data_IF_993149739094
#
_entry.id   IF_993149739094
#
_cell.length_a   1.000
_cell.length_b   1.000
_cell.length_c   1.000
_cell.angle_alpha   90.00
_cell.angle_beta   90.00
_cell.angle_gamma   90.00
#
_symmetry.space_group_name_H-M   'P 1'
#
loop_
_entity.id
_entity.type
_entity.pdbx_description
1 polymer ?
#
# COMPACT_ATOMS: atom_id res chain seq x y z
N UNK A 1 30.30 -4.62 40.49
CA UNK A 1 30.24 -3.52 39.44
C UNK A 1 30.52 -4.12 38.50
N UNK A 2 30.09 -4.07 37.68
CA UNK A 2 29.93 -4.92 36.07
C UNK A 2 29.08 -3.14 35.45
N UNK A 3 30.34 -3.12 34.39
CA UNK A 3 29.04 -1.80 33.89
C UNK A 3 28.78 -2.66 32.67
N UNK A 4 27.57 -2.60 32.44
CA UNK A 4 27.05 -3.04 30.46
C UNK A 4 27.04 -1.75 30.48
N UNK A 5 28.07 -1.71 29.26
CA UNK A 5 28.09 -0.47 27.84
C UNK A 5 27.12 -1.23 26.96
N UNK A 6 25.73 -0.38 26.89
CA UNK A 6 24.96 -0.53 25.85
C UNK A 6 25.70 0.00 24.75
N UNK A 7 26.30 -1.18 24.06
CA UNK A 7 27.07 -0.61 22.16
C UNK A 7 25.08 -0.07 21.18
N UNK A 8 25.04 0.73 21.23
CA UNK A 8 23.97 1.97 20.22
C UNK A 8 24.41 1.32 18.98
N UNK A 9 24.04 0.18 18.54
CA UNK A 9 24.36 -0.02 17.16
C UNK A 9 23.20 0.87 16.26
N UNK A 10 23.83 2.19 15.95
CA UNK A 10 22.96 2.94 14.84
C UNK A 10 23.05 2.23 13.50
N UNK A 11 21.86 1.52 12.98
CA UNK A 11 21.78 1.10 11.75
C UNK A 11 22.10 2.08 10.85
N UNK A 12 23.45 1.99 9.75
CA UNK A 12 23.65 2.54 9.22
C UNK A 12 22.34 2.99 7.99
N UNK A 13 22.42 4.54 7.78
CA UNK A 13 21.45 4.97 6.99
C UNK A 13 21.84 4.71 5.46
N UNK A 14 21.14 4.07 4.47
CA UNK A 14 21.08 2.93 3.56
C UNK A 14 20.87 4.82 2.76
N UNK A 15 21.94 4.33 1.47
CA UNK A 15 22.55 5.75 0.72
C UNK A 15 21.17 5.47 -0.05
N UNK A 16 20.84 6.69 -0.63
CA UNK A 16 19.64 7.14 -1.58
C UNK A 16 19.88 6.49 -2.78
N UNK A 17 18.99 6.08 -3.13
CA UNK A 17 19.30 5.19 -4.45
C UNK A 17 19.34 7.19 -5.63
N UNK A 18 20.14 6.58 -6.66
CA UNK A 18 20.58 7.70 -7.58
C UNK A 18 19.08 7.56 -8.50
N UNK A 19 19.48 8.77 -9.12
CA UNK A 19 18.15 8.72 -9.95
C UNK A 19 17.99 7.65 -11.44
N UNK A 20 16.60 7.34 -11.16
CA UNK A 20 16.12 6.32 -12.06
C UNK A 20 15.52 6.41 -13.45
N UNK A 21 14.96 5.38 -14.17
CA UNK A 21 14.75 5.84 -15.22
C UNK A 21 13.79 5.08 -15.87
N UNK A 22 12.13 4.95 -16.79
CA UNK A 22 11.30 4.12 -17.14
C UNK A 22 12.31 3.08 -18.06
N UNK A 23 11.96 1.74 -17.89
CA UNK A 23 12.00 0.85 -18.68
C UNK A 23 11.06 -0.53 -19.52
N UNK A 24 11.01 -0.64 -20.59
CA UNK A 24 10.26 -1.85 -20.66
C UNK A 24 11.06 -2.76 -20.70
N UNK A 25 10.94 -3.54 -19.65
CA UNK A 25 11.03 -5.02 -19.43
C UNK A 25 10.15 -5.69 -18.37
N UNK A 26 10.35 -7.41 -18.61
CA UNK A 26 9.83 -7.98 -17.65
C UNK A 26 10.50 -8.09 -16.04
N UNK A 27 9.10 -8.44 -15.30
CA UNK A 27 9.73 -8.31 -13.97
C UNK A 27 8.75 -9.53 -13.05
N UNK A 28 9.98 -10.33 -12.82
CA UNK A 28 8.76 -11.74 -11.99
C UNK A 28 8.87 -11.10 -10.54
N UNK A 29 8.17 -12.13 -9.94
CA UNK A 29 7.89 -11.96 -8.04
C UNK A 29 9.12 -11.82 -7.36
N UNK A 30 10.55 -12.14 -8.13
CA UNK A 30 11.72 -12.14 -7.34
C UNK A 30 12.15 -10.82 -7.24
N UNK A 31 12.36 -10.48 -8.91
CA UNK A 31 12.53 -9.25 -9.58
C UNK A 31 12.01 -8.20 -8.89
N UNK A 32 10.63 -7.86 -8.57
CA UNK A 32 9.53 -7.19 -8.00
C UNK A 32 10.08 -7.25 -6.98
N UNK A 33 10.14 -7.87 -5.74
CA UNK A 33 10.60 -7.93 -4.67
C UNK A 33 11.82 -7.48 -3.95
N UNK A 34 12.69 -7.66 -4.55
CA UNK A 34 14.17 -7.36 -4.59
C UNK A 34 13.87 -5.88 -4.97
N UNK A 35 13.36 -5.27 -6.25
CA UNK A 35 14.15 -3.61 -6.48
C UNK A 35 12.88 -2.88 -5.79
N UNK A 36 11.48 -3.24 -5.03
CA UNK A 36 11.05 -2.80 -4.59
C UNK A 36 11.23 -2.22 -2.88
N UNK A 37 11.83 -3.78 -2.64
CA UNK A 37 12.25 -3.43 -0.84
C UNK A 37 13.65 -2.36 -0.70
N UNK A 38 14.70 -2.86 -1.92
CA UNK A 38 15.74 -1.80 -1.94
C UNK A 38 14.91 -0.02 -2.29
N UNK A 39 14.07 -0.05 -2.60
CA UNK A 39 13.32 1.39 -3.15
C UNK A 39 13.23 1.89 -1.87
N UNK A 40 11.84 0.88 -1.25
CA UNK A 40 11.04 1.87 -0.35
C UNK A 40 12.04 1.86 0.84
N UNK A 41 13.14 0.64 1.18
CA UNK A 41 14.76 0.93 1.81
C UNK A 41 14.91 2.59 2.18
N UNK A 42 15.80 2.75 0.95
CA UNK A 42 16.35 4.27 0.32
C UNK A 42 15.25 5.65 0.70
N UNK A 43 13.99 5.19 0.00
CA UNK A 43 13.36 6.58 -0.07
C UNK A 43 12.44 6.69 1.26
N UNK A 44 12.43 5.71 1.95
CA UNK A 44 11.70 5.77 3.41
C UNK A 44 11.59 7.34 4.00
N UNK A 45 12.96 8.01 4.22
CA UNK A 45 13.40 9.44 4.39
C UNK A 45 12.43 10.77 3.68
N UNK A 46 12.81 10.18 2.52
CA UNK A 46 12.44 10.98 1.15
C UNK A 46 10.81 11.25 1.57
N UNK A 47 10.28 9.93 1.49
CA UNK A 47 8.50 9.63 1.67
C UNK A 47 8.10 10.72 2.66
N UNK A 48 8.49 10.23 3.48
CA UNK A 48 7.93 10.90 4.65
C UNK A 48 8.08 12.64 5.12
N UNK A 49 9.07 13.36 4.30
CA UNK A 49 9.64 14.32 4.22
C UNK A 49 8.61 15.02 3.29
N UNK A 50 8.10 14.41 2.44
CA UNK A 50 7.18 15.10 1.29
C UNK A 50 5.88 14.49 1.53
N UNK A 51 5.62 13.15 1.94
CA UNK A 51 4.16 13.30 2.54
C UNK A 51 3.44 12.79 3.86
N UNK A 52 4.88 13.10 5.09
CA UNK A 52 4.27 12.97 6.36
C UNK A 52 3.30 13.80 6.69
N UNK A 53 2.94 14.97 6.27
CA UNK A 53 2.26 15.98 6.88
C UNK A 53 0.45 15.73 6.56
N UNK A 54 0.66 15.31 4.77
CA UNK A 54 -0.72 14.74 4.38
C UNK A 54 -0.89 13.25 5.62
N UNK A 55 -0.39 12.35 5.14
CA UNK A 55 -0.53 10.85 5.85
C UNK A 55 -0.55 11.10 7.95
N UNK A 56 0.23 12.11 8.14
CA UNK A 56 -0.13 12.32 9.82
C UNK A 56 0.82 10.80 10.43
N UNK A 57 0.93 11.20 11.79
CA UNK A 57 1.36 10.24 12.14
C UNK A 57 0.54 9.16 13.10
N UNK A 58 -0.88 9.31 13.11
CA UNK A 58 -1.92 7.93 13.90
C UNK A 58 -3.43 9.04 12.53
N UNK A 59 -3.64 8.94 11.54
CA UNK A 59 -4.65 8.96 10.49
C UNK A 59 -5.06 7.58 9.65
N UNK A 60 -6.22 8.36 9.30
CA UNK A 60 -6.14 7.00 8.09
C UNK A 60 -6.73 7.41 6.53
N UNK A 61 -5.85 7.94 5.92
CA UNK A 61 -6.15 8.20 4.67
C UNK A 61 -6.23 6.93 3.60
N UNK A 62 -7.33 6.62 3.09
CA UNK A 62 -7.28 5.40 1.66
C UNK A 62 -6.44 5.83 0.96
N UNK A 63 -6.75 7.32 0.14
CA UNK A 63 -6.04 7.45 -1.35
C UNK A 63 -5.97 9.25 -1.20
N UNK A 64 -5.22 9.67 -2.41
CA UNK A 64 -4.36 10.77 -2.40
C UNK A 64 -5.74 12.09 -2.98
N UNK A 65 -6.75 11.35 -3.14
CA UNK A 65 -8.22 11.91 -2.85
C UNK A 65 -8.81 12.00 -1.83
N UNK A 66 -7.89 12.29 -0.57
CA UNK A 66 -8.25 12.48 0.66
C UNK A 66 -9.65 12.43 1.24
N UNK A 67 -9.72 10.58 1.11
CA UNK A 67 -10.63 10.11 1.27
C UNK A 67 -9.95 9.15 3.00
N UNK A 68 -10.78 9.56 3.71
CA UNK A 68 -10.45 9.38 5.20
C UNK A 68 -11.47 8.23 5.91
N UNK A 69 -10.97 7.22 6.41
CA UNK A 69 -12.24 6.18 7.28
C UNK A 69 -12.23 6.92 8.15
N UNK A 70 -12.11 7.88 8.82
CA UNK A 70 -13.16 8.48 9.95
C UNK A 70 -14.26 8.82 9.25
N UNK A 71 -14.53 9.41 8.14
CA UNK A 71 -15.95 9.74 7.10
C UNK A 71 -16.65 8.62 6.20
N UNK A 72 -15.84 7.87 5.90
CA UNK A 72 -16.18 6.26 5.05
C UNK A 72 -16.19 5.06 5.98
N UNK A 73 -16.22 5.24 6.77
CA UNK A 73 -16.36 3.78 7.95
C UNK A 73 -15.81 2.54 6.61
N UNK A 74 -15.30 2.17 5.90
CA UNK A 74 -15.10 1.05 5.29
C UNK A 74 -14.89 -0.03 5.83
N UNK A 75 -13.97 -0.26 7.07
CA UNK A 75 -13.84 -1.38 8.38
C UNK A 75 -14.94 -1.19 8.99
N UNK A 76 -16.09 -0.64 8.39
CA UNK A 76 -17.23 -0.55 10.14
C UNK A 76 -16.57 -0.88 11.81
N UNK A 77 -17.07 -1.49 12.53
CA UNK A 77 -16.76 -1.86 13.76
C UNK A 77 -15.63 -2.19 13.96
N UNK A 78 -14.25 -1.84 13.93
CA UNK A 78 -12.80 -2.32 14.76
C UNK A 78 -12.24 -2.59 16.14
N UNK A 79 -13.55 -1.65 17.25
CA UNK A 79 -13.33 -2.03 18.47
C UNK A 79 -13.23 -3.46 19.02
N UNK A 80 -12.42 -4.20 19.25
CA UNK A 80 -11.93 -5.24 19.34
C UNK A 80 -11.51 -6.49 18.31
N UNK A 81 -11.41 -5.71 17.23
CA UNK A 81 -11.10 -6.84 16.08
C UNK A 81 -9.29 -6.86 16.09
N UNK A 82 -9.66 -8.43 15.38
CA UNK A 82 -8.38 -8.72 14.92
C UNK A 82 -7.87 -8.11 13.61
N UNK A 83 -6.79 -6.73 13.88
CA UNK A 83 -6.75 -6.37 11.89
C UNK A 83 -5.52 -6.07 11.48
N UNK A 84 -5.49 -6.86 10.28
CA UNK A 84 -3.90 -6.96 9.78
C UNK A 84 -3.42 -5.49 8.16
N UNK A 85 -2.58 -4.64 8.71
CA UNK A 85 -2.65 -3.53 7.69
C UNK A 85 -1.77 -4.41 6.46
N UNK A 86 -1.47 -4.50 5.32
CA UNK A 86 -0.59 -5.21 4.36
C UNK A 86 0.01 -4.13 3.73
N UNK A 87 1.30 -3.88 3.83
CA UNK A 87 1.78 -2.80 3.42
C UNK A 87 1.71 -1.75 3.94
N UNK A 88 2.27 -1.86 5.30
CA UNK A 88 1.57 -0.22 5.71
C UNK A 88 2.67 0.84 5.99
N UNK A 89 3.87 0.36 5.46
CA UNK A 89 4.56 1.70 5.25
C UNK A 89 4.62 2.18 6.48
N UNK A 90 4.99 3.48 7.29
CA UNK A 90 5.48 3.91 8.81
C UNK A 90 3.96 3.45 9.75
N UNK A 91 2.65 3.36 9.31
CA UNK A 91 1.58 2.51 9.94
C UNK A 91 0.93 3.53 10.44
N UNK A 92 1.08 4.70 9.97
CA UNK A 92 -0.19 5.22 10.17
C UNK A 92 -1.72 4.78 10.30
N UNK A 93 -2.24 3.94 9.39
CA UNK A 93 -3.43 3.87 9.83
C UNK A 93 -3.26 2.53 10.59
N UNK A 94 -2.47 1.62 10.79
CA UNK A 94 -2.52 1.12 12.01
C UNK A 94 -2.70 1.86 13.34
N UNK A 95 -2.05 2.88 13.32
CA UNK A 95 -2.10 4.09 14.88
C UNK A 95 -3.54 4.42 15.15
N UNK A 96 -3.93 4.90 14.09
CA UNK A 96 -5.48 5.38 13.80
C UNK A 96 -6.52 4.22 14.36
N UNK A 97 -6.33 2.72 13.84
CA UNK A 97 -7.06 1.78 14.48
C UNK A 97 -6.65 1.66 15.47
N UNK A 98 -5.85 1.60 16.09
CA UNK A 98 -5.32 1.62 17.64
C UNK A 98 -5.85 2.37 18.31
N UNK A 99 -5.92 4.00 18.20
CA UNK A 99 -7.24 4.54 18.82
C UNK A 99 -8.36 4.05 18.72
N UNK A 100 -8.66 3.63 17.86
CA UNK A 100 -10.32 3.10 17.69
C UNK A 100 -10.53 1.66 18.35
N UNK A 101 -9.53 1.60 19.34
CA UNK A 101 -9.80 -0.13 19.93
C UNK A 101 -9.37 -1.23 19.55
N UNK A 102 -9.03 -1.47 17.94
CA UNK A 102 -8.74 -2.20 17.54
C UNK A 102 -7.55 -3.22 17.94
N UNK A 103 -7.34 -4.25 17.83
CA UNK A 103 -5.95 -5.22 17.75
C UNK A 103 -5.48 -5.62 16.38
N UNK A 104 -4.36 -4.93 16.14
CA UNK A 104 -3.84 -4.43 14.62
C UNK A 104 -2.63 -4.67 15.12
N UNK A 105 -1.99 -5.44 13.90
CA UNK A 105 -0.51 -5.82 13.76
C UNK A 105 -0.46 -5.39 12.58
N UNK A 106 0.67 -4.99 11.76
CA UNK A 106 0.97 -4.41 10.58
C UNK A 106 2.36 -5.03 9.94
N UNK A 107 2.49 -5.16 8.81
CA UNK A 107 3.74 -5.40 8.00
C UNK A 107 3.62 -4.89 6.77
N UNK A 108 5.54 -4.71 6.59
CA UNK A 108 5.99 -3.98 4.93
C UNK A 108 7.06 -4.82 5.03
N UNK A 109 7.57 -5.13 3.23
CA UNK A 109 8.75 -5.40 3.55
C UNK A 109 9.80 -5.01 3.45
N UNK A 110 9.80 -3.09 3.52
CA UNK A 110 10.78 -2.13 3.83
C UNK A 110 11.19 -2.21 5.73
N UNK A 111 12.67 -2.38 5.62
CA UNK A 111 12.93 -2.47 7.23
C UNK A 111 13.14 -0.98 7.17
N UNK A 112 13.24 0.03 6.37
CA UNK A 112 13.11 1.83 6.59
C UNK A 112 11.71 2.28 6.82
N UNK A 113 11.07 1.94 5.72
CA UNK A 113 9.71 1.66 6.38
C UNK A 113 9.67 1.74 7.73
N UNK A 114 9.74 0.53 7.89
CA UNK A 114 9.11 -0.29 9.52
C UNK A 114 9.97 0.72 10.66
N UNK A 115 11.08 1.02 10.39
CA UNK A 115 11.91 1.79 10.97
C UNK A 115 10.85 3.45 11.53
N UNK A 116 10.74 4.09 10.58
CA UNK A 116 9.83 5.11 10.62
C UNK A 116 8.94 4.81 11.84
N UNK A 117 8.13 3.97 11.14
CA UNK A 117 6.69 3.51 11.59
C UNK A 117 7.20 3.50 13.77
N UNK A 118 7.90 2.69 14.17
CA UNK A 118 8.86 2.67 15.37
C UNK A 118 9.13 4.34 15.71
N UNK A 119 9.65 4.73 14.90
CA UNK A 119 9.75 6.51 15.43
C UNK A 119 8.77 7.17 15.74
N UNK A 120 7.60 6.98 15.07
CA UNK A 120 6.02 7.87 15.35
C UNK A 120 5.69 7.07 16.19
N UNK A 121 5.43 5.81 16.28
CA UNK A 121 5.38 5.05 17.75
C UNK A 121 5.82 5.45 18.93
N UNK A 122 7.57 5.90 18.97
CA UNK A 122 7.76 6.74 20.02
C UNK A 122 6.88 7.83 20.43
N UNK A 123 7.08 8.64 19.21
CA UNK A 123 6.52 10.06 19.21
C UNK A 123 4.82 9.99 19.47
N UNK A 124 3.76 9.43 19.44
CA UNK A 124 2.47 9.37 19.34
C UNK A 124 2.48 8.44 20.95
N UNK A 125 2.99 7.49 21.21
CA UNK A 125 2.60 7.02 22.40
C UNK A 125 1.83 5.59 22.24
N UNK A 126 1.62 5.09 20.66
CA UNK A 126 1.17 4.13 20.44
C UNK A 126 1.72 3.18 19.25
N UNK A 127 1.80 2.41 20.29
CA UNK A 127 2.43 1.20 20.05
C UNK A 127 1.60 0.29 18.62
N UNK A 128 2.37 -0.29 17.97
CA UNK A 128 1.74 -1.26 16.68
C UNK A 128 2.86 -2.43 16.75
N UNK A 129 2.59 -3.63 17.07
CA UNK A 129 3.61 -4.72 16.14
C UNK A 129 3.50 -4.63 15.11
N UNK A 130 5.41 -4.37 14.96
CA UNK A 130 5.42 -4.26 13.00
C UNK A 130 6.45 -5.74 13.01
N UNK A 131 6.25 -6.09 11.53
CA UNK A 131 6.71 -7.05 11.19
C UNK A 131 6.84 -7.27 10.07
N UNK A 132 8.53 -7.51 9.53
CA UNK A 132 8.89 -7.10 8.10
C UNK A 132 8.39 -8.77 7.60
N UNK A 133 7.69 -8.61 6.45
CA UNK A 133 7.50 -9.56 5.45
C UNK A 133 7.07 -9.40 4.06
N UNK A 134 6.81 -10.69 3.14
CA UNK A 134 5.95 -10.47 1.90
C UNK A 134 4.89 -10.86 2.18
N UNK A 135 4.47 -9.93 1.47
CA UNK A 135 2.68 -9.89 0.95
C UNK A 135 2.32 -11.21 0.36
N UNK A 136 3.03 -11.90 -0.51
CA UNK A 136 2.96 -13.29 -1.14
C UNK A 136 3.24 -14.32 0.15
N UNK A 137 4.04 -14.28 1.29
CA UNK A 137 4.35 -15.50 1.99
C UNK A 137 4.20 -14.80 3.54
N UNK A 138 3.00 -14.73 3.97
CA UNK A 138 2.47 -13.89 5.22
C UNK A 138 2.59 -14.88 6.49
N UNK A 139 3.57 -14.26 7.40
CA UNK A 139 3.96 -15.50 8.51
C UNK A 139 3.15 -15.56 9.69
N UNK A 140 1.69 -15.27 9.00
CA UNK A 140 0.41 -15.96 10.16
C UNK A 140 -0.11 -16.64 9.75
N UNK A 141 -0.54 -17.42 10.84
CA UNK A 141 -1.39 -18.25 10.84
C UNK A 141 -2.74 -18.11 10.43
N UNK A 142 -3.50 -19.16 9.75
CA UNK A 142 -4.90 -19.37 8.99
C UNK A 142 -5.54 -19.21 10.14
N UNK A 143 -6.99 -18.20 9.72
CA UNK A 143 -8.05 -17.55 10.33
C UNK A 143 -7.42 -16.41 11.51
N UNK A 144 -6.25 -16.10 11.42
CA UNK A 144 -5.73 -15.13 12.54
C UNK A 144 -6.51 -13.90 12.23
N UNK A 145 -6.77 -13.34 11.56
CA UNK A 145 -7.38 -11.78 11.48
C UNK A 145 -8.64 -11.35 11.04
N UNK A 146 -9.86 -10.89 12.08
CA UNK A 146 -11.17 -10.75 11.70
C UNK A 146 -11.39 -9.34 10.16
N UNK A 147 -9.92 -8.64 9.78
CA UNK A 147 -10.15 -7.63 9.05
C UNK A 147 -8.70 -7.46 8.71
N UNK A 148 -8.65 -7.66 7.38
CA UNK A 148 -7.30 -6.89 6.45
C UNK A 148 -7.68 -6.33 5.64
N UNK A 149 -6.58 -5.19 5.95
CA UNK A 149 -6.71 -4.00 4.49
C UNK A 149 -5.52 -3.55 3.94
N UNK A 150 -5.13 -2.64 2.89
CA UNK A 150 -4.27 -1.99 2.44
C UNK A 150 -4.75 -0.80 1.78
N UNK A 151 -4.06 0.62 2.22
CA UNK A 151 -4.36 1.74 1.92
C UNK A 151 -3.11 1.97 1.13
N UNK A 152 -2.54 1.98 -0.06
CA UNK A 152 -1.82 1.93 -1.13
C UNK A 152 -0.72 1.11 -0.86
N UNK A 153 -0.49 -0.03 -0.29
CA UNK A 153 0.23 -0.68 0.22
C UNK A 153 0.93 -1.59 -0.77
N UNK A 154 0.88 -2.81 -0.57
CA UNK A 154 1.61 -3.57 -1.16
C UNK A 154 1.10 -4.36 -2.79
N UNK A 155 -0.14 -4.09 -3.49
CA UNK A 155 -0.77 -4.92 -3.79
C UNK A 155 -0.70 -4.43 -5.25
N UNK A 156 -0.16 -3.33 -5.50
CA UNK A 156 0.43 -2.52 -7.42
C UNK A 156 1.75 -2.98 -7.15
N UNK A 157 2.53 -3.32 -6.15
CA UNK A 157 4.09 -4.06 -5.90
C UNK A 157 4.35 -5.27 -6.23
N UNK A 158 3.58 -6.05 -6.20
CA UNK A 158 3.73 -7.56 -6.10
C UNK A 158 3.20 -8.26 -7.31
N UNK A 159 4.13 -8.75 -8.16
CA UNK A 159 4.00 -9.48 -9.51
C UNK A 159 2.89 -10.58 -9.53
N UNK A 160 2.84 -11.44 -8.21
CA UNK A 160 1.87 -12.32 -8.28
C UNK A 160 0.17 -12.07 -7.09
N UNK A 161 0.10 -10.94 -7.54
CA UNK A 161 -1.11 -10.35 -6.99
C UNK A 161 -2.56 -11.77 -6.45
N UNK A 162 -2.25 -12.61 -7.10
CA UNK A 162 -3.18 -13.78 -7.03
C UNK A 162 -2.47 -14.48 -6.12
N UNK A 163 -1.47 -14.30 -5.69
CA UNK A 163 -1.18 -15.13 -4.56
C UNK A 163 -1.26 -14.64 -3.56
N UNK A 164 -1.38 -13.11 -3.38
CA UNK A 164 -1.29 -12.48 -2.34
C UNK A 164 -2.69 -12.40 -2.03
N UNK A 165 -3.64 -12.06 -2.69
CA UNK A 165 -5.50 -12.14 -2.93
C UNK A 165 -5.60 -13.73 -2.15
N UNK A 166 -4.90 -14.65 -1.99
CA UNK A 166 -4.69 -16.14 -1.24
C UNK A 166 -4.27 -16.26 -0.20
N UNK A 167 -3.30 -15.21 0.06
CA UNK A 167 -2.51 -15.37 1.12
C UNK A 167 -3.49 -14.45 2.23
N UNK A 168 -4.16 -13.70 2.02
CA UNK A 168 -5.10 -12.40 2.79
C UNK A 168 -5.81 -13.42 2.95
N UNK A 169 -6.51 -14.09 1.94
CA UNK A 169 -7.73 -15.49 2.11
C UNK A 169 -7.69 -16.32 3.46
N UNK A 170 -6.67 -16.53 3.26
CA UNK A 170 -6.09 -17.82 4.36
C UNK A 170 -5.51 -17.05 5.78
N UNK A 171 -5.27 -16.25 6.00
CA UNK A 171 -5.37 -15.75 7.01
C UNK A 171 -6.32 -14.48 7.59
N UNK A 172 -7.57 -14.29 7.08
CA UNK A 172 -8.15 -14.03 7.92
C UNK A 172 -9.70 -15.49 7.95
N UNK A 173 -10.15 -14.80 9.06
CA UNK A 173 -11.70 -16.07 9.20
C UNK A 173 -12.16 -15.69 7.84
N UNK A 174 -13.47 -17.12 8.19
CA UNK A 174 -14.88 -17.21 7.53
C UNK A 174 -15.40 -15.92 7.34
N UNK A 175 -15.68 -15.35 6.94
CA UNK A 175 -16.61 -14.06 6.77
C UNK A 175 -15.93 -12.69 7.15
N UNK A 176 -14.84 -12.82 7.21
CA UNK A 176 -13.77 -11.69 7.09
C UNK A 176 -13.38 -10.82 5.89
N UNK A 177 -13.04 -9.35 6.66
CA UNK A 177 -13.28 -8.29 5.44
C UNK A 177 -11.63 -8.10 4.86
N UNK A 178 -11.86 -7.88 3.83
CA UNK A 178 -11.06 -7.19 3.10
C UNK A 178 -11.39 -5.99 2.08
N UNK A 179 -10.02 -5.02 2.57
CA UNK A 179 -10.31 -3.98 1.56
C UNK A 179 -8.96 -3.28 1.02
N UNK A 180 -8.96 -2.57 -0.06
CA UNK A 180 -7.24 -2.15 -0.45
C UNK A 180 -7.79 -0.97 -1.50
N UNK A 181 -7.06 -0.20 -1.29
CA UNK A 181 -6.77 1.14 -2.44
C UNK A 181 -5.82 0.62 -3.12
N UNK A 182 -6.11 0.95 -4.46
CA UNK A 182 -4.57 1.01 -5.44
C UNK A 182 -5.26 2.21 -6.23
N UNK A 183 -4.22 2.38 -6.85
CA UNK A 183 -4.29 3.11 -8.37
C UNK A 183 -5.39 2.44 -9.43
N UNK A 184 -6.13 3.20 -10.00
CA UNK A 184 -7.29 3.16 -10.61
C UNK A 184 -6.90 2.17 -12.05
N UNK A 185 -7.30 1.19 -12.04
CA UNK A 185 -6.38 0.54 -13.03
C UNK A 185 -6.57 1.33 -14.72
N UNK A 186 -7.69 2.24 -14.98
CA UNK A 186 -7.64 3.34 -16.11
C UNK A 186 -6.51 4.19 -16.05
N UNK A 187 -5.79 4.23 -14.77
CA UNK A 187 -4.55 4.78 -14.78
C UNK A 187 -3.02 4.69 -15.98
N UNK A 188 -3.02 3.36 -15.96
CA UNK A 188 -2.46 3.00 -16.41
C UNK A 188 -2.35 3.04 -18.59
N UNK A 189 -3.42 3.73 -18.79
CA UNK A 189 -3.67 4.28 -19.97
C UNK A 189 -3.23 5.62 -20.60
N UNK A 190 -2.94 6.16 -19.41
CA UNK A 190 -2.26 7.71 -19.39
C UNK A 190 -0.80 7.92 -18.54
N UNK A 191 -0.10 8.78 -19.00
CA UNK A 191 0.65 9.36 -18.22
C UNK A 191 1.31 9.30 -16.69
N UNK A 192 2.13 9.81 -15.98
CA UNK A 192 2.25 9.96 -14.91
C UNK A 192 1.97 11.51 -15.07
N UNK A 193 1.03 12.35 -14.82
CA UNK A 193 1.41 13.84 -15.09
C UNK A 193 -0.43 14.48 -14.49
N UNK A 194 0.00 15.09 -13.51
CA UNK A 194 -1.23 16.01 -13.13
C UNK A 194 -1.73 16.90 -13.78
N UNK A 195 -0.91 17.37 -14.61
CA UNK A 195 -1.52 18.40 -15.72
C UNK A 195 -2.38 17.99 -16.96
N UNK A 196 -2.64 19.02 -18.27
CA UNK A 196 -3.09 18.52 -19.36
C UNK A 196 -2.75 17.05 -20.00
N UNK A 197 -1.69 17.12 -19.98
CA UNK A 197 -0.81 16.06 -20.49
C UNK A 197 -1.49 14.51 -20.11
N UNK A 198 -1.43 14.68 -19.07
CA UNK A 198 -2.47 13.40 -18.44
C UNK A 198 -3.76 12.70 -18.48
N UNK A 199 -4.05 14.03 -19.26
CA UNK A 199 -5.73 13.42 -19.88
C UNK A 199 -5.80 12.86 -21.19
N UNK A 200 -4.25 12.74 -21.73
CA UNK A 200 -4.08 11.76 -22.93
C UNK A 200 -3.32 10.33 -22.87
N UNK A 201 -4.27 9.56 -24.09
CA UNK A 201 -4.07 8.08 -23.85
C UNK A 201 -2.72 7.50 -24.43
N UNK A 202 -1.89 7.36 -23.91
CA UNK A 202 -0.64 6.77 -24.81
C UNK A 202 -0.40 5.42 -24.55
N UNK A 203 -1.36 4.61 -23.83
CA UNK A 203 -0.68 3.46 -24.10
C UNK A 203 -2.10 2.77 -24.01
N UNK A 204 -2.30 0.88 -24.28
CA UNK A 204 -3.62 0.08 -24.27
C UNK A 204 -3.67 -0.31 -22.68
N UNK A 205 -4.71 0.51 -22.38
CA UNK A 205 -5.79 -0.64 -20.65
C UNK A 205 -5.55 -1.65 -20.55
N UNK A 206 -5.07 -2.44 -21.83
CA UNK A 206 -5.00 -4.27 -21.71
C UNK A 206 -3.60 -4.51 -21.32
N UNK A 207 -2.63 -3.27 -21.65
CA UNK A 207 -1.07 -3.52 -21.67
C UNK A 207 -0.90 -3.86 -20.07
N UNK A 208 -0.12 -5.50 -19.73
CA UNK A 208 0.02 -5.73 -18.57
C UNK A 208 1.68 -5.93 -18.26
N UNK A 209 1.94 -5.26 -19.24
CA UNK A 209 3.58 -5.23 -18.40
C UNK A 209 3.98 -4.39 -18.04
N UNK A 210 4.58 -4.87 -16.67
CA UNK A 210 5.24 -4.05 -15.29
C UNK A 210 5.91 -2.94 -15.95
N UNK A 211 5.31 -1.36 -15.17
CA UNK A 211 6.23 -0.47 -14.80
C UNK A 211 7.45 -0.95 -14.30
N UNK A 212 8.32 -0.56 -15.06
CA UNK A 212 9.99 -1.29 -14.03
C UNK A 212 10.61 0.62 -14.92
N UNK A 213 11.07 0.92 -13.38
CA UNK A 213 12.25 1.82 -13.31
C UNK A 213 13.67 1.04 -13.16
N UNK A 214 14.70 1.52 -13.58
CA UNK A 214 16.12 1.20 -13.58
C UNK A 214 17.23 2.02 -12.84
N UNK A 215 17.98 1.87 -12.25
CA UNK A 215 19.09 2.68 -11.75
C UNK A 215 20.60 2.94 -12.70
N UNK A 216 21.28 3.96 -12.37
CA UNK A 216 22.19 3.92 -13.50
C UNK A 216 23.03 2.76 -14.15
N UNK A 217 22.67 1.40 -13.20
CA UNK A 217 23.46 0.32 -13.57
C UNK A 217 22.33 -0.43 -14.19
N UNK A 218 21.51 0.13 -14.84
CA UNK A 218 20.43 -1.10 -15.03
C UNK A 218 20.01 -2.07 -14.91
N UNK A 219 19.91 -1.76 -13.71
CA UNK A 219 18.98 -3.00 -12.53
C UNK A 219 18.02 -2.50 -11.94
N UNK A 220 16.45 -2.72 -12.33
CA UNK A 220 15.38 -2.85 -11.28
C UNK A 220 15.20 -2.28 -10.13
N UNK A 221 14.72 -0.89 -9.99
CA UNK A 221 14.80 -0.01 -9.11
C UNK A 221 13.62 -0.15 -7.84
N UNK A 222 12.12 0.03 -9.28
CA UNK A 222 11.13 0.20 -8.33
C UNK A 222 10.12 -0.52 -9.86
N UNK A 223 9.18 -1.14 -9.43
CA UNK A 223 8.51 -2.04 -9.95
C UNK A 223 7.00 -1.86 -9.81
N UNK A 224 6.24 -1.39 -10.53
CA UNK A 224 4.69 -1.55 -10.51
C UNK A 224 3.55 -2.41 -11.37
N UNK A 225 2.83 -3.27 -10.98
CA UNK A 225 1.68 -4.18 -11.55
C UNK A 225 0.87 -3.51 -12.12
N UNK A 226 0.33 -3.56 -13.39
CA UNK A 226 -1.59 -3.23 -13.80
C UNK A 226 -1.54 -4.55 -13.70
N UNK A 227 -2.96 -4.26 -13.36
CA UNK A 227 -4.13 -5.65 -13.43
C UNK A 227 -5.48 -4.70 -14.03
N UNK A 228 -6.02 -4.93 -14.82
CA UNK A 228 -7.59 -4.21 -14.93
C UNK A 228 -8.43 -4.32 -14.02
N UNK A 229 -9.47 -3.89 -14.17
CA UNK A 229 -10.51 -4.05 -13.07
C UNK A 229 -10.90 -5.19 -13.23
N UNK A 230 -11.38 -5.94 -14.40
CA UNK A 230 -11.70 -7.42 -14.47
C UNK A 230 -10.84 -8.46 -13.76
N UNK A 231 -9.38 -8.16 -14.17
CA UNK A 231 -8.26 -8.84 -13.68
C UNK A 231 -8.62 -8.76 -12.10
N UNK A 232 -8.49 -7.15 -11.21
CA UNK A 232 -8.66 -7.27 -9.93
C UNK A 232 -10.15 -8.42 -9.43
N UNK A 233 -10.88 -8.11 -10.22
CA UNK A 233 -12.35 -8.76 -9.60
C UNK A 233 -12.32 -10.42 -9.56
N UNK A 234 -11.59 -10.40 -11.00
CA UNK A 234 -11.46 -12.03 -10.73
C UNK A 234 -10.30 -12.54 -9.87
N UNK A 235 -9.47 -11.91 -9.72
CA UNK A 235 -7.77 -12.42 -8.53
C UNK A 235 -9.22 -12.60 -7.28
N UNK A 236 -9.63 -11.28 -6.83
CA UNK A 236 -10.67 -11.84 -5.53
C UNK A 236 -11.66 -13.05 -5.71
N UNK A 237 -12.45 -13.12 -6.62
CA UNK A 237 -13.54 -14.41 -6.30
C UNK A 237 -12.95 -15.40 -6.63
N UNK A 238 -11.65 -15.42 -7.44
CA UNK A 238 -10.85 -17.15 -6.99
C UNK A 238 -9.66 -17.20 -5.68
N UNK A 239 -9.93 -16.25 -5.50
CA UNK A 239 -8.89 -16.61 -4.07
C UNK A 239 -10.52 -16.33 -2.91
N UNK A 240 -11.44 -16.76 -3.18
CA UNK A 240 -12.84 -17.37 -2.42
C UNK A 240 -13.17 -15.64 -1.54
N UNK A 241 -13.01 -14.62 -2.46
CA UNK A 241 -14.12 -13.64 -1.89
C UNK A 241 -14.92 -13.24 -2.56
N UNK A 242 -16.29 -12.69 -1.80
CA UNK A 242 -17.31 -12.05 -2.57
C UNK A 242 -17.39 -10.85 -2.42
N UNK A 243 -16.75 -9.56 -3.47
CA UNK A 243 -17.25 -8.37 -3.91
C UNK A 243 -18.37 -7.51 -3.83
N UNK A 244 -18.40 -6.81 -2.66
CA UNK A 244 -19.53 -6.01 -2.15
C UNK A 244 -19.32 -4.78 -2.63
N UNK A 245 -17.97 -4.29 -3.04
CA UNK A 245 -18.57 -2.82 -3.73
C UNK A 245 -17.33 -2.54 -3.81
N UNK A 246 -16.79 -1.37 -4.85
CA UNK A 246 -15.91 -0.67 -5.42
C UNK A 246 -16.15 0.62 -5.85
N UNK A 247 -15.07 1.61 -4.58
CA UNK A 247 -15.33 2.79 -4.60
C UNK A 247 -14.33 3.34 -5.63
N UNK A 248 -14.85 4.57 -6.23
CA UNK A 248 -14.33 4.98 -6.65
C UNK A 248 -13.86 6.51 -6.85
N UNK A 249 -13.22 7.24 -5.86
CA UNK A 249 -12.97 8.54 -5.10
C UNK A 249 -13.40 9.61 -6.10
N UNK A 250 -14.52 10.35 -5.90
CA UNK A 250 -14.42 11.72 -6.16
C UNK A 250 -13.29 12.90 -6.12
N UNK A 251 -13.04 13.21 -6.77
CA UNK A 251 -11.91 14.79 -6.32
C UNK A 251 -12.77 15.49 -5.32
N UNK A 252 -12.50 15.98 -4.23
CA UNK A 252 -13.38 17.43 -3.14
C UNK A 252 -13.34 18.20 -4.03
N UNK A 253 -14.06 18.93 -4.08
CA UNK A 253 -13.92 20.51 -4.47
C UNK A 253 -13.28 21.18 -4.32
N UNK A 254 -12.46 21.10 -2.70
CA UNK A 254 -12.21 22.35 -1.84
C UNK A 254 -10.78 21.78 -1.38
N UNK A 255 -10.23 20.51 -2.45
CA UNK A 255 -9.09 20.09 -2.42
C UNK A 255 -8.07 20.46 -3.12
N UNK A 256 -7.02 21.45 -3.27
CA UNK A 256 -6.56 21.26 -4.40
C UNK A 256 -5.24 20.41 -4.22
N UNK A 257 -4.44 19.56 -3.65
CA UNK A 257 -3.48 18.67 -3.03
C UNK A 257 -3.23 18.31 -4.96
N UNK A 258 -1.64 17.77 -5.08
CA UNK A 258 -1.13 17.22 -6.14
C UNK A 258 -0.22 16.01 -5.68
N UNK A 259 -0.56 14.70 -5.89
CA UNK A 259 0.16 14.06 -5.47
C UNK A 259 0.63 13.22 -6.98
N UNK A 260 2.08 13.31 -7.63
CA UNK A 260 2.33 12.40 -8.91
C UNK A 260 1.01 12.70 -9.81
N UNK A 261 -0.06 11.95 -10.29
CA UNK A 261 -0.56 12.05 -11.54
C UNK A 261 -2.03 12.27 -10.98
N UNK A 262 -2.22 12.23 -9.49
CA UNK A 262 -3.42 12.75 -8.53
C UNK A 262 -3.26 14.23 -8.35
N UNK A 263 -4.52 15.13 -8.97
CA UNK A 263 -4.71 16.35 -9.23
C UNK A 263 -6.07 16.37 -9.27
N UNK A 264 -6.67 17.59 -9.00
CA UNK A 264 -7.83 18.50 -9.16
C UNK A 264 -8.54 18.46 -10.71
N UNK A 265 -7.13 18.69 -11.55
CA UNK A 265 -7.97 18.97 -12.97
C UNK A 265 -7.91 16.94 -13.34
N UNK A 266 -7.45 16.44 -13.05
CA UNK A 266 -7.71 15.03 -13.80
C UNK A 266 -8.87 14.42 -12.58
N UNK A 267 -9.04 14.52 -11.72
CA UNK A 267 -10.18 13.74 -10.46
C UNK A 267 -11.33 14.30 -11.55
N UNK A 268 -11.50 16.16 -11.97
CA UNK A 268 -12.78 16.30 -12.98
C UNK A 268 -13.56 15.61 -13.97
N UNK A 269 -12.39 14.32 -14.49
CA UNK A 269 -12.95 13.64 -15.55
C UNK A 269 -12.48 12.52 -14.92
N UNK A 270 -11.64 11.31 -14.56
CA UNK A 270 -11.98 10.78 -14.10
C UNK A 270 -11.45 9.56 -12.74
N UNK A 271 -11.49 8.92 -11.92
CA UNK A 271 -11.22 8.76 -10.78
C UNK A 271 -9.48 7.85 -10.43
N UNK A 272 -8.37 8.68 -9.97
CA UNK A 272 -7.26 7.98 -9.64
C UNK A 272 -7.23 7.03 -9.12
N UNK A 273 -8.16 6.49 -8.24
CA UNK A 273 -7.90 5.29 -7.07
C UNK A 273 -9.00 4.72 -7.24
N UNK A 274 -9.25 3.02 -7.08
CA UNK A 274 -10.46 1.84 -6.98
C UNK A 274 -9.68 1.78 -5.47
N UNK A 275 -10.98 1.65 -4.62
CA UNK A 275 -10.96 0.74 -3.32
C UNK A 275 -11.71 -0.52 -3.73
N UNK A 276 -11.53 -1.63 -3.21
CA UNK A 276 -12.38 -2.54 -3.15
C UNK A 276 -12.61 -3.04 -2.17
N UNK A 277 -13.74 -3.35 -1.98
CA UNK A 277 -14.83 -3.85 -0.75
C UNK A 277 -15.02 -5.29 -1.03
N UNK A 278 -14.51 -6.03 -0.07
CA UNK A 278 -15.07 -8.28 -0.38
C UNK A 278 -15.00 -8.54 1.33
N UNK A 279 -15.52 -9.33 1.23
CA UNK A 279 -15.82 -10.48 2.33
C UNK A 279 -15.35 -11.79 2.02
N UNK A 280 -14.63 -12.62 2.60
CA UNK A 280 -14.10 -14.21 2.58
C UNK A 280 -15.94 -14.66 2.36
N UNK A 281 -15.91 -15.88 1.65
CA UNK A 281 -17.19 -16.93 1.75
C UNK A 281 -17.11 -17.14 3.26
N UNK A 282 -18.12 -17.70 3.00
CA UNK A 282 -18.23 -18.58 4.55
C UNK A 282 -18.31 -20.02 3.81
N UNK A 283 -17.21 -21.48 3.63
CA UNK A 283 -18.30 -22.63 3.99
C UNK A 283 -18.95 -23.00 4.85
#
# INVERSE_FOLDING_TARGET
MLHHSAVNESTPALEPLGPTRPRVRAADQATSRAANRRWWDADAESYHREHGEFLGDADFVWCPENLRESDVHLLGEVAGRRVLEVGCGSAPCARYLRTRGAHVVAFDLSAGMLAHGRAAAARTGIEVPLVQADACELPFAAGSFDIAFSAFGAVPFVADSARLMREVARVLRPGGLWVFAVNHPMRWAFPDDPGPAGLTVIQSYFDRSPYVEVDAADVPAYVEHHRTMGDRIRELVTAGFVVRDVLEPEWPEDFDGVWGQWSPLRGEYFPGTAIFVSRLGGH
#
